data_IF_223227660881
#
_entry.id   IF_223227660881
#
_cell.length_a   1.000
_cell.length_b   1.000
_cell.length_c   1.000
_cell.angle_alpha   90.00
_cell.angle_beta   90.00
_cell.angle_gamma   90.00
#
_symmetry.space_group_name_H-M   'P 1'
#
loop_
_entity.id
_entity.type
_entity.pdbx_description
1 polymer ?
#
# COMPACT_ATOMS: atom_id res chain seq x y z
N UNK A 1 -23.03 -12.71 4.15
CA UNK A 1 -22.57 -11.41 4.82
C UNK A 1 -23.83 -10.30 4.17
N UNK A 2 -24.41 -9.53 4.77
CA UNK A 2 -25.33 -8.70 4.68
C UNK A 2 -24.69 -7.67 4.69
N UNK A 3 -24.42 -7.08 3.58
CA UNK A 3 -23.39 -5.57 3.31
C UNK A 3 -24.27 -4.60 3.61
N UNK A 4 -25.59 -4.60 4.77
CA UNK A 4 -25.71 -3.47 5.26
C UNK A 4 -25.61 -2.80 6.20
N UNK A 5 -25.24 -4.24 6.91
CA UNK A 5 -24.64 -4.16 8.36
C UNK A 5 -23.23 -3.40 8.35
N UNK A 6 -22.24 -3.50 7.52
CA UNK A 6 -20.62 -2.66 7.05
C UNK A 6 -21.00 -1.40 7.53
N UNK A 7 -22.24 -1.06 7.15
CA UNK A 7 -22.63 0.92 7.16
C UNK A 7 -22.39 1.38 8.62
N UNK A 8 -22.88 0.11 9.69
CA UNK A 8 -23.10 0.48 11.08
C UNK A 8 -21.42 1.25 11.94
N UNK A 9 -21.84 2.50 12.19
CA UNK A 9 -20.71 3.25 12.26
C UNK A 9 -19.73 2.71 13.83
N UNK A 10 -20.02 1.71 14.05
CA UNK A 10 -19.70 0.93 15.47
C UNK A 10 -18.60 0.25 15.30
N UNK A 11 -19.35 -0.91 14.04
CA UNK A 11 -18.77 -2.30 13.04
C UNK A 11 -17.41 -1.42 12.21
N UNK A 12 -17.80 -0.11 12.00
CA UNK A 12 -16.77 0.07 11.08
C UNK A 12 -15.61 0.76 12.09
N UNK A 13 -16.00 1.51 13.10
CA UNK A 13 -14.66 1.38 14.34
C UNK A 13 -13.89 -0.06 14.62
N UNK A 14 -14.70 -0.49 15.17
CA UNK A 14 -14.31 -2.23 15.28
C UNK A 14 -13.50 -3.08 14.05
N UNK A 15 -13.78 -2.95 13.16
CA UNK A 15 -13.05 -3.34 11.85
C UNK A 15 -11.83 -2.53 11.39
N UNK A 16 -11.78 -1.34 11.95
CA UNK A 16 -10.36 -0.61 11.73
C UNK A 16 -9.39 -0.68 12.86
N UNK A 17 -9.73 -0.80 14.47
CA UNK A 17 -8.88 -1.33 15.36
C UNK A 17 -8.26 -2.09 14.95
N UNK A 18 -9.19 -3.32 14.25
CA UNK A 18 -8.81 -4.64 14.16
C UNK A 18 -8.08 -5.12 12.85
N UNK A 19 -8.17 -4.09 11.89
CA UNK A 19 -7.07 -4.09 10.72
C UNK A 19 -5.62 -3.30 11.52
N UNK A 20 -5.71 -2.22 12.16
CA UNK A 20 -4.35 -1.50 12.75
C UNK A 20 -3.76 -2.65 13.85
N UNK A 21 -4.65 -3.49 14.30
CA UNK A 21 -3.60 -4.94 15.30
C UNK A 21 -3.56 -5.71 14.41
N UNK A 22 -4.15 -6.14 13.28
CA UNK A 22 -3.76 -6.97 12.06
C UNK A 22 -2.04 -6.56 11.93
N UNK A 23 -2.31 -5.44 11.21
CA UNK A 23 -1.35 -4.62 10.45
C UNK A 23 0.12 -4.77 11.43
N UNK A 24 -0.28 -4.70 12.90
CA UNK A 24 0.93 -4.15 13.54
C UNK A 24 1.49 -5.52 14.12
N UNK A 25 0.73 -6.87 14.42
CA UNK A 25 1.28 -8.17 14.47
C UNK A 25 1.82 -8.51 13.17
N UNK A 26 1.25 -8.30 11.99
CA UNK A 26 1.97 -8.68 10.44
C UNK A 26 3.73 -8.03 10.57
N UNK A 27 3.47 -6.85 11.24
CA UNK A 27 4.26 -6.20 11.37
C UNK A 27 5.98 -6.56 12.17
N UNK A 28 5.25 -7.28 13.32
CA UNK A 28 5.91 -7.50 14.31
C UNK A 28 6.85 -8.83 14.22
N UNK A 29 5.74 -9.52 13.57
CA UNK A 29 5.97 -11.29 13.32
C UNK A 29 7.01 -11.16 12.01
N UNK A 30 7.23 -9.86 10.91
CA UNK A 30 8.26 -9.72 9.68
C UNK A 30 9.58 -9.04 11.02
N UNK A 31 9.51 -8.07 11.58
CA UNK A 31 10.44 -7.72 12.46
C UNK A 31 11.48 -9.25 13.24
N UNK A 32 10.37 -9.90 13.88
CA UNK A 32 11.05 -10.80 14.88
C UNK A 32 11.76 -11.39 14.14
N UNK A 33 11.30 -12.42 12.67
CA UNK A 33 11.99 -12.92 11.94
C UNK A 33 12.84 -12.21 11.59
N UNK A 34 13.28 -11.46 10.78
CA UNK A 34 14.78 -10.49 10.08
C UNK A 34 15.78 -10.57 11.35
N UNK A 35 15.27 -10.54 12.44
CA UNK A 35 16.53 -9.93 13.46
C UNK A 35 16.38 -10.86 14.06
N UNK A 36 16.17 -12.24 14.70
CA UNK A 36 16.17 -13.05 14.85
C UNK A 36 17.32 -13.91 13.88
N UNK A 37 17.07 -14.10 12.40
CA UNK A 37 18.07 -14.84 11.45
C UNK A 37 19.42 -13.65 11.73
N UNK A 38 19.21 -12.70 12.03
CA UNK A 38 20.50 -12.01 11.65
C UNK A 38 21.61 -11.78 13.51
N UNK A 39 20.71 -11.90 14.43
CA UNK A 39 21.23 -11.45 16.12
C UNK A 39 21.43 -12.91 16.22
N UNK A 40 20.82 -13.96 15.97
CA UNK A 40 20.76 -15.31 17.03
C UNK A 40 21.22 -16.38 16.38
N UNK A 41 22.52 -16.44 16.18
CA UNK A 41 23.38 -17.50 15.06
C UNK A 41 23.81 -18.59 15.68
N UNK A 42 23.28 -19.10 17.33
CA UNK A 42 23.07 -20.34 17.62
C UNK A 42 22.31 -20.37 18.74
N UNK A 43 22.45 -21.62 19.30
CA UNK A 43 20.97 -21.53 20.09
C UNK A 43 21.31 -20.87 21.18
N UNK A 44 20.30 -19.87 21.93
CA UNK A 44 20.16 -18.92 23.05
C UNK A 44 20.35 -19.69 24.19
N UNK A 45 20.84 -18.88 25.12
CA UNK A 45 20.87 -19.54 26.25
C UNK A 45 19.52 -18.97 27.34
N UNK A 46 19.83 -19.33 28.42
CA UNK A 46 18.43 -19.15 29.16
C UNK A 46 17.93 -17.49 29.16
N UNK A 47 19.26 -16.74 28.77
CA UNK A 47 18.58 -15.08 28.58
C UNK A 47 19.72 -14.72 26.76
N UNK A 48 19.52 -13.34 26.78
CA UNK A 48 20.37 -13.10 25.79
C UNK A 48 21.32 -12.52 26.24
N UNK A 49 22.55 -12.98 25.70
CA UNK A 49 23.88 -12.03 25.97
C UNK A 49 23.89 -10.35 25.83
N UNK A 50 24.72 -10.10 25.77
CA UNK A 50 24.72 -8.27 25.67
C UNK A 50 24.83 -8.32 24.27
N UNK A 51 25.77 -8.79 23.63
CA UNK A 51 26.10 -8.54 22.25
C UNK A 51 24.68 -8.53 21.60
N UNK A 52 24.03 -10.17 21.96
CA UNK A 52 22.75 -10.39 21.43
C UNK A 52 21.38 -8.93 21.43
N UNK A 53 21.29 -8.90 22.61
CA UNK A 53 20.73 -8.03 23.29
C UNK A 53 20.54 -6.35 22.34
N UNK A 54 21.87 -6.27 22.15
CA UNK A 54 22.12 -4.89 21.68
C UNK A 54 22.04 -4.38 19.80
N UNK A 55 22.25 -6.29 19.10
CA UNK A 55 21.92 -6.57 17.95
C UNK A 55 20.67 -6.67 17.92
N UNK A 56 19.83 -7.00 18.26
CA UNK A 56 18.33 -7.52 18.41
C UNK A 56 17.62 -5.64 18.60
N UNK A 57 18.11 -4.75 19.79
CA UNK A 57 17.55 -3.31 19.79
C UNK A 57 17.87 -2.39 18.37
N UNK A 58 19.54 -2.80 18.16
CA UNK A 58 19.43 -2.07 16.69
C UNK A 58 19.15 -2.34 15.01
N UNK A 59 18.71 -3.84 15.40
CA UNK A 59 17.99 -4.43 14.26
C UNK A 59 16.90 -3.93 14.09
N UNK A 60 16.19 -4.19 15.46
CA UNK A 60 14.46 -3.39 15.69
C UNK A 60 14.32 -2.15 15.06
N UNK A 61 14.89 -1.08 15.52
CA UNK A 61 15.30 0.32 14.82
C UNK A 61 15.39 0.51 13.64
N UNK A 62 16.46 -0.19 13.42
CA UNK A 62 17.33 -0.17 11.69
C UNK A 62 15.77 -0.77 10.74
N UNK A 63 15.16 -1.69 10.93
CA UNK A 63 13.77 -2.37 10.46
C UNK A 63 12.75 -1.38 10.00
N UNK A 64 12.69 -0.78 10.95
CA UNK A 64 11.74 -0.02 11.39
C UNK A 64 11.84 1.75 10.52
N UNK A 65 12.89 2.37 10.68
CA UNK A 65 12.91 2.94 9.90
C UNK A 65 12.85 2.79 8.48
N UNK A 66 13.46 1.59 8.00
CA UNK A 66 13.87 1.05 6.55
C UNK A 66 12.14 0.99 6.26
N UNK A 67 11.51 0.21 6.67
CA UNK A 67 10.42 -0.13 6.34
C UNK A 67 9.19 1.63 6.07
N UNK A 68 9.02 2.34 7.12
CA UNK A 68 8.64 3.75 7.09
C UNK A 68 9.53 4.35 5.90
N UNK A 69 10.22 4.26 5.48
CA UNK A 69 11.42 4.65 4.69
C UNK A 69 10.66 4.78 3.21
N UNK A 70 10.30 3.03 3.13
CA UNK A 70 9.55 2.36 2.03
C UNK A 70 8.57 3.09 1.79
N UNK A 71 7.56 2.57 2.95
CA UNK A 71 5.97 3.07 2.88
C UNK A 71 5.91 5.01 2.59
N UNK A 72 6.70 5.59 3.05
CA UNK A 72 6.56 7.23 2.33
C UNK A 72 6.83 6.94 1.23
N UNK A 73 7.94 6.54 0.32
CA UNK A 73 8.40 6.73 -0.71
C UNK A 73 7.16 6.34 -1.46
N UNK A 74 6.57 5.02 -1.41
CA UNK A 74 5.90 4.18 -2.16
C UNK A 74 4.55 5.14 -2.41
N UNK A 75 4.01 5.62 -1.51
CA UNK A 75 2.95 7.13 -0.69
C UNK A 75 3.06 8.17 -1.65
N UNK A 76 4.31 8.53 -1.85
CA UNK A 76 4.82 9.54 -2.39
C UNK A 76 4.92 9.63 -4.36
N UNK A 77 5.29 7.78 -4.47
CA UNK A 77 5.55 7.57 -5.78
C UNK A 77 3.61 7.27 -6.63
N UNK A 78 2.87 6.99 -5.83
CA UNK A 78 1.56 7.18 -5.72
C UNK A 78 0.76 8.20 -5.74
N UNK A 79 1.46 9.26 -5.14
CA UNK A 79 0.51 10.56 -5.11
C UNK A 79 0.92 11.27 -6.61
N UNK A 80 2.34 11.18 -6.81
CA UNK A 80 2.50 11.82 -7.92
C UNK A 80 1.98 11.00 -9.42
N UNK A 81 2.19 9.87 -9.02
CA UNK A 81 1.52 9.32 -10.25
C UNK A 81 0.02 9.43 -10.55
N UNK A 82 -1.09 9.54 -9.07
CA UNK A 82 -2.49 10.33 -8.92
C UNK A 82 -2.68 11.49 -9.51
N UNK A 83 -1.45 12.07 -9.09
CA UNK A 83 -1.39 14.13 -9.97
C UNK A 83 -1.07 14.03 -11.38
N UNK A 84 -0.25 13.11 -11.79
CA UNK A 84 -0.39 12.67 -12.88
C UNK A 84 -1.29 12.51 -13.65
N UNK A 85 -1.96 11.53 -13.56
CA UNK A 85 -3.18 10.72 -14.13
C UNK A 85 -4.56 12.29 -14.11
N UNK A 86 -4.48 12.80 -12.74
CA UNK A 86 -5.57 14.00 -13.19
C UNK A 86 -5.38 15.00 -14.05
N UNK A 87 -4.12 15.64 -13.95
CA UNK A 87 -3.17 16.50 -14.91
C UNK A 87 -3.69 16.13 -16.65
N UNK A 88 -3.09 14.63 -16.52
CA UNK A 88 -3.69 14.33 -17.95
C UNK A 88 -5.03 14.03 -18.29
N UNK A 89 -6.22 13.94 -16.98
CA UNK A 89 -7.67 13.99 -17.85
C UNK A 89 -7.68 15.20 -17.60
N UNK A 90 -7.71 16.47 -16.87
CA UNK A 90 -7.99 18.40 -16.44
C UNK A 90 -7.53 18.49 -18.70
N UNK A 91 -6.04 17.93 -18.86
CA UNK A 91 -5.59 17.78 -19.89
C UNK A 91 -6.45 18.47 -21.26
N UNK A 92 -6.09 19.90 -21.48
CA UNK A 92 -7.41 20.24 -23.08
C UNK A 92 -7.38 19.30 -23.76
N UNK A 93 -6.17 19.38 -24.21
CA UNK A 93 -5.38 18.63 -25.61
C UNK A 93 -5.92 17.16 -25.35
N UNK A 94 -5.78 16.53 -24.32
CA UNK A 94 -6.49 14.93 -24.41
C UNK A 94 -8.22 14.95 -24.20
N UNK A 95 -8.62 15.97 -23.83
CA UNK A 95 -9.94 16.07 -23.86
C UNK A 95 -10.85 16.45 -25.28
N UNK A 96 -10.12 16.93 -25.74
CA UNK A 96 -10.17 17.35 -27.44
C UNK A 96 -10.19 16.21 -28.23
N UNK A 97 -9.06 15.56 -28.32
CA UNK A 97 -8.52 14.72 -29.03
C UNK A 97 -9.46 13.40 -28.74
N UNK A 98 -9.78 13.24 -26.97
CA UNK A 98 -10.79 12.03 -26.95
C UNK A 98 -11.88 12.27 -27.60
N UNK A 99 -12.22 13.97 -27.69
CA UNK A 99 -13.64 14.24 -27.75
C UNK A 99 -13.57 13.78 -29.22
N UNK A 100 -12.69 14.16 -30.06
CA UNK A 100 -13.24 14.24 -31.83
C UNK A 100 -12.97 12.54 -32.18
N UNK A 101 -12.12 11.41 -31.64
CA UNK A 101 -11.78 10.13 -31.41
C UNK A 101 -13.46 9.92 -31.18
N UNK A 102 -14.38 9.87 -30.18
CA UNK A 102 -15.46 9.66 -29.99
C UNK A 102 -16.54 10.24 -31.05
N UNK A 103 -16.71 11.07 -31.20
CA UNK A 103 -17.03 11.70 -32.46
C UNK A 103 -16.98 10.88 -33.87
N UNK A 104 -16.00 11.24 -34.28
CA UNK A 104 -15.15 10.08 -35.26
C UNK A 104 -15.75 8.44 -35.64
N UNK A 105 -15.58 8.09 -34.27
CA UNK A 105 -16.45 6.26 -34.10
C UNK A 105 -18.12 6.58 -34.41
N UNK A 106 -18.55 7.83 -33.49
CA UNK A 106 -19.72 7.64 -33.65
C UNK A 106 -20.44 7.73 -35.17
N UNK A 107 -19.54 8.94 -36.20
CA UNK A 107 -20.02 9.05 -37.58
C UNK A 107 -19.71 7.94 -38.22
N UNK A 108 -18.39 7.11 -38.11
CA UNK A 108 -18.13 6.25 -38.90
C UNK A 108 -19.07 5.28 -38.72
N UNK A 109 -19.71 4.98 -37.20
CA UNK A 109 -20.43 3.88 -37.10
C UNK A 109 -21.89 4.07 -37.82
N UNK A 110 -22.11 5.43 -38.22
CA UNK A 110 -23.64 5.93 -38.86
C UNK A 110 -23.66 6.18 -39.78
N UNK A 111 -22.63 6.31 -41.24
CA UNK A 111 -22.26 5.57 -42.05
C UNK A 111 -21.70 4.47 -42.86
N UNK A 112 -22.14 3.37 -41.93
CA UNK A 112 -21.75 1.98 -42.52
C UNK A 112 -22.98 1.50 -42.40
N UNK A 113 -24.59 1.29 -42.67
CA UNK A 113 -25.84 1.11 -42.52
C UNK A 113 -25.85 -0.23 -43.06
N UNK A 114 -25.26 -0.90 -43.77
CA UNK A 114 -25.47 -2.20 -44.21
C UNK A 114 -24.12 -3.60 -43.51
N UNK A 115 -23.93 -3.59 -42.43
CA UNK A 115 -24.12 -5.04 -41.50
C UNK A 115 -24.53 -4.64 -40.43
#
# INVERSE_FOLDING_TARGET
MDPSALNNPQLQQLINQEKERAMANEMIAKLTSACWDKCITGTPGSKFSSSESNCLSNCAQRYMDMSMMIVKRDKDTFHMLARFTREAKESSYIRKKTKTMYTNIYYRKKQDPTH
#
